data_IF_037149507668
#
_entry.id   IF_037149507668
#
_cell.length_a   1.000
_cell.length_b   1.000
_cell.length_c   1.000
_cell.angle_alpha   90.00
_cell.angle_beta   90.00
_cell.angle_gamma   90.00
#
_symmetry.space_group_name_H-M   'P 1'
#
loop_
_entity.id
_entity.type
_entity.pdbx_description
1 polymer ?
#
# COMPACT_ATOMS: atom_id res chain seq x y z
N UNK A 1 63.61 20.51 30.00
CA UNK A 1 62.56 19.67 30.13
C UNK A 1 61.19 20.69 29.32
N UNK A 2 60.57 20.36 27.99
CA UNK A 2 59.65 20.95 27.32
C UNK A 2 57.97 19.68 27.44
N UNK A 3 57.73 20.43 28.41
CA UNK A 3 55.96 19.43 28.17
C UNK A 3 55.34 19.73 26.63
N UNK A 4 55.09 18.82 25.97
CA UNK A 4 54.45 18.84 24.86
C UNK A 4 52.63 18.55 25.23
N UNK A 5 52.26 19.28 25.38
CA UNK A 5 50.76 18.97 25.69
C UNK A 5 49.74 18.62 24.49
N UNK A 6 49.60 17.56 24.25
CA UNK A 6 49.11 16.71 23.22
C UNK A 6 47.26 16.93 23.53
N UNK A 7 46.98 17.57 22.49
CA UNK A 7 45.32 18.19 22.18
C UNK A 7 44.53 17.25 21.59
N UNK A 8 43.48 15.97 22.75
CA UNK A 8 43.50 15.09 21.58
C UNK A 8 42.16 15.55 21.50
N UNK A 9 41.66 15.96 20.31
CA UNK A 9 40.22 16.21 19.59
C UNK A 9 39.26 14.98 19.42
N UNK A 10 38.46 14.91 19.75
CA UNK A 10 37.23 14.26 19.82
C UNK A 10 36.57 14.46 18.85
N UNK A 11 36.48 13.59 17.80
CA UNK A 11 35.74 13.45 16.74
C UNK A 11 34.24 12.81 16.94
N UNK A 12 33.22 13.70 17.48
CA UNK A 12 31.85 13.17 18.03
C UNK A 12 31.64 12.94 16.56
N UNK A 13 31.51 11.64 16.20
CA UNK A 13 30.56 10.99 14.59
C UNK A 13 29.36 11.01 14.82
N UNK A 14 28.38 12.02 15.13
CA UNK A 14 27.19 11.89 15.15
C UNK A 14 26.12 10.55 14.25
N UNK A 15 26.63 9.67 14.80
CA UNK A 15 25.51 8.71 14.00
C UNK A 15 23.82 9.32 13.85
N UNK A 16 23.57 9.85 12.56
CA UNK A 16 21.87 9.98 12.23
C UNK A 16 21.87 8.55 12.07
N UNK A 17 20.88 8.60 13.37
CA UNK A 17 19.91 7.19 13.48
C UNK A 17 18.06 7.41 12.74
N UNK A 18 18.93 7.19 11.87
CA UNK A 18 17.66 7.03 11.05
C UNK A 18 16.84 6.33 11.29
N UNK A 19 15.85 7.09 11.57
CA UNK A 19 14.68 6.55 12.24
C UNK A 19 14.24 5.62 11.71
N UNK A 20 13.51 4.11 12.11
CA UNK A 20 13.68 3.38 11.27
C UNK A 20 12.21 3.32 11.12
N UNK A 21 11.25 3.85 9.92
CA UNK A 21 9.81 3.23 10.05
C UNK A 21 8.75 2.63 10.83
N UNK A 22 7.59 2.87 11.50
CA UNK A 22 6.85 2.03 12.12
C UNK A 22 6.71 0.77 11.00
N UNK A 23 5.75 -0.08 11.63
CA UNK A 23 5.84 -1.33 10.77
C UNK A 23 4.64 -0.81 10.19
N UNK A 24 3.33 -0.47 10.50
CA UNK A 24 2.52 0.66 10.12
C UNK A 24 2.42 0.87 8.23
N UNK A 25 4.21 0.97 8.28
CA UNK A 25 4.11 1.63 6.68
C UNK A 25 4.71 0.85 5.99
N UNK A 26 4.54 -0.33 6.29
CA UNK A 26 4.63 -1.82 5.35
C UNK A 26 3.10 -2.01 4.96
N UNK A 27 2.76 -1.70 3.79
CA UNK A 27 1.45 -1.95 2.97
C UNK A 27 1.09 -3.53 2.94
N UNK A 28 2.07 -4.43 3.35
CA UNK A 28 1.94 -5.97 3.11
C UNK A 28 0.44 -6.30 3.86
N UNK A 29 -0.07 -7.34 3.40
CA UNK A 29 -1.66 -8.11 4.50
C UNK A 29 -0.85 -9.68 4.41
N UNK A 30 -0.32 -10.29 5.14
CA UNK A 30 0.10 -11.25 5.25
C UNK A 30 -0.81 -12.28 5.19
N UNK A 31 -1.99 -12.45 5.27
CA UNK A 31 -3.20 -13.35 5.38
C UNK A 31 -3.73 -13.27 3.63
N UNK A 32 -3.24 -12.29 3.19
CA UNK A 32 -3.85 -12.12 1.63
C UNK A 32 -2.61 -12.87 0.84
N UNK A 33 -1.56 -12.58 1.49
CA UNK A 33 -0.56 -13.42 0.83
C UNK A 33 -0.54 -14.88 0.88
N UNK A 34 -1.05 -15.48 1.74
CA UNK A 34 -1.05 -16.77 2.51
C UNK A 34 -2.21 -17.40 1.90
N UNK A 35 -3.27 -16.74 1.70
CA UNK A 35 -4.71 -17.09 1.05
C UNK A 35 -4.56 -17.70 -0.39
N UNK A 36 -3.13 -16.69 -1.17
CA UNK A 36 -2.47 -17.06 -2.35
C UNK A 36 -2.12 -18.52 -3.14
N UNK A 37 -1.67 -18.96 -1.66
CA UNK A 37 -1.34 -20.59 -2.22
C UNK A 37 -2.44 -21.24 -2.72
N UNK A 38 -3.32 -21.68 -1.56
CA UNK A 38 -4.40 -22.69 -2.06
C UNK A 38 -6.11 -21.90 -3.19
N UNK A 39 -5.31 -20.84 -3.67
CA UNK A 39 -6.21 -19.90 -4.86
C UNK A 39 -5.02 -20.51 -6.07
N UNK A 40 -4.03 -20.10 -5.98
CA UNK A 40 -2.96 -20.52 -7.15
C UNK A 40 -3.61 -21.92 -7.81
N UNK A 41 -3.11 -22.81 -7.05
CA UNK A 41 -3.89 -24.46 -7.25
C UNK A 41 -5.49 -24.51 -7.35
N UNK A 42 -5.92 -24.12 -7.18
CA UNK A 42 -7.59 -23.87 -7.36
C UNK A 42 -7.64 -23.30 -8.81
N UNK A 43 -6.88 -21.98 -9.14
CA UNK A 43 -7.00 -21.28 -10.09
C UNK A 43 -6.31 -22.02 -11.74
N UNK A 44 -4.92 -22.25 -11.05
CA UNK A 44 -4.13 -22.44 -12.24
C UNK A 44 -3.93 -24.22 -12.80
N UNK A 45 -4.42 -24.91 -11.86
CA UNK A 45 -3.93 -26.54 -12.30
C UNK A 45 -5.98 -26.74 -12.08
N UNK A 46 -6.53 -27.16 -11.03
CA UNK A 46 -7.76 -27.72 -10.95
C UNK A 46 -8.82 -27.15 -11.65
N UNK A 47 -8.77 -25.62 -11.93
CA UNK A 47 -10.16 -24.96 -12.66
C UNK A 47 -9.86 -25.27 -14.10
N UNK A 48 -8.95 -25.08 -14.10
CA UNK A 48 -8.69 -25.48 -16.26
C UNK A 48 -8.96 -26.98 -16.58
N UNK A 49 -8.33 -27.45 -16.41
CA UNK A 49 -8.24 -29.02 -16.15
C UNK A 49 -10.11 -29.74 -16.03
N UNK A 50 -11.09 -28.42 -15.32
CA UNK A 50 -12.12 -28.99 -14.25
C UNK A 50 -12.43 -29.79 -13.73
N UNK A 51 -11.30 -30.66 -13.18
CA UNK A 51 -11.09 -31.61 -11.81
C UNK A 51 -11.96 -31.14 -10.70
N UNK A 52 -13.34 -31.57 -10.94
CA UNK A 52 -14.18 -31.08 -9.38
C UNK A 52 -13.67 -32.04 -8.69
N UNK A 53 -13.32 -33.17 -8.79
CA UNK A 53 -12.81 -34.17 -7.50
C UNK A 53 -11.69 -33.36 -6.65
N UNK A 54 -10.70 -32.57 -7.16
CA UNK A 54 -9.53 -31.72 -6.94
C UNK A 54 -9.92 -30.05 -6.08
N UNK A 55 -10.98 -29.89 -6.97
CA UNK A 55 -12.07 -28.63 -6.78
C UNK A 55 -12.41 -28.90 -5.28
N UNK A 56 -12.86 -29.87 -5.85
CA UNK A 56 -14.00 -30.32 -3.72
C UNK A 56 -12.52 -30.22 -2.65
N UNK A 57 -12.01 -31.34 -2.96
CA UNK A 57 -10.84 -31.50 -2.19
C UNK A 57 -9.77 -30.54 -1.17
N UNK A 58 -10.10 -29.29 -2.37
CA UNK A 58 -9.21 -28.08 -1.47
C UNK A 58 -9.68 -27.11 -1.27
N UNK A 59 -11.13 -26.95 -1.31
CA UNK A 59 -12.34 -26.37 -0.58
C UNK A 59 -12.04 -26.38 1.22
N UNK A 60 -11.00 -27.30 1.57
CA UNK A 60 -10.95 -26.86 3.37
C UNK A 60 -9.42 -26.43 3.79
N UNK A 61 -9.26 -26.41 2.61
CA UNK A 61 -7.72 -25.20 2.14
C UNK A 61 -7.51 -24.36 2.28
N UNK A 62 -8.87 -24.19 1.28
CA UNK A 62 -9.30 -22.68 0.74
C UNK A 62 -10.23 -21.79 1.79
N UNK A 63 -10.65 -22.42 2.51
CA UNK A 63 -11.35 -22.21 3.67
C UNK A 63 -11.09 -22.07 5.00
N UNK A 64 -10.10 -22.72 5.07
CA UNK A 64 -8.66 -22.18 6.40
C UNK A 64 -8.23 -21.04 5.81
N UNK A 65 -7.80 -20.98 5.22
CA UNK A 65 -7.03 -19.84 4.64
C UNK A 65 -8.17 -18.32 4.21
N UNK A 66 -8.97 -18.75 4.21
CA UNK A 66 -10.25 -17.54 4.31
C UNK A 66 -10.38 -17.15 5.35
N UNK A 67 -10.15 -17.99 6.68
CA UNK A 67 -11.19 -17.63 7.90
C UNK A 67 -9.92 -16.67 8.16
N UNK A 68 -8.47 -17.06 7.99
CA UNK A 68 -7.69 -15.71 8.46
C UNK A 68 -7.37 -14.32 7.79
N UNK A 69 -7.95 -14.29 6.69
CA UNK A 69 -8.01 -13.58 5.64
C UNK A 69 -9.00 -12.51 6.19
N UNK A 70 -10.37 -12.68 6.51
CA UNK A 70 -11.86 -12.91 7.08
C UNK A 70 -10.93 -12.14 8.12
N UNK A 71 -9.94 -12.30 9.08
CA UNK A 71 -9.99 -11.41 10.24
C UNK A 71 -8.75 -10.71 9.84
N UNK A 72 -8.08 -10.46 8.96
CA UNK A 72 -6.87 -9.80 8.71
C UNK A 72 -7.19 -8.48 9.53
N UNK A 73 -6.44 -7.62 9.47
CA UNK A 73 -6.25 -6.17 9.79
C UNK A 73 -5.24 -5.68 8.98
N UNK A 74 -5.71 -4.23 8.17
CA UNK A 74 -5.07 -3.66 7.84
C UNK A 74 -3.90 -2.90 8.24
N UNK A 75 -2.56 -2.55 7.91
CA UNK A 75 -1.98 -2.10 7.75
C UNK A 75 -1.82 -0.35 8.11
N UNK A 76 -1.79 0.55 8.89
CA UNK A 76 -1.48 1.68 9.34
C UNK A 76 -2.06 2.68 8.17
N UNK A 77 -0.79 2.14 7.06
CA UNK A 77 -0.60 2.95 5.44
C UNK A 77 -1.58 2.86 4.56
N UNK A 78 -2.73 1.73 5.13
CA UNK A 78 -3.61 0.93 4.20
C UNK A 78 -5.20 1.62 4.65
N UNK A 79 -5.10 2.70 5.99
CA UNK A 79 -6.21 2.60 6.76
C UNK A 79 -7.52 3.45 6.01
N UNK A 80 -7.32 4.44 4.68
CA UNK A 80 -8.04 4.88 3.69
C UNK A 80 -8.62 4.10 3.26
N UNK A 81 -8.13 2.90 3.03
CA UNK A 81 -8.14 1.78 1.78
C UNK A 81 -9.56 1.03 2.83
N UNK A 82 -9.57 0.98 4.21
CA UNK A 82 -10.47 0.17 4.75
C UNK A 82 -12.44 -0.01 4.61
N UNK A 83 -12.74 0.86 4.34
CA UNK A 83 -13.97 0.80 3.62
C UNK A 83 -14.21 -0.67 2.42
N UNK A 84 -13.38 0.24 1.44
CA UNK A 84 -13.13 -0.64 -0.26
C UNK A 84 -12.82 -2.07 0.47
N UNK A 85 -11.82 -2.07 1.19
CA UNK A 85 -11.55 -3.39 1.79
C UNK A 85 -12.31 -4.39 2.22
N UNK A 86 -13.50 -3.88 3.23
CA UNK A 86 -14.45 -4.32 4.09
C UNK A 86 -15.43 -4.81 2.58
N UNK A 87 -15.87 -3.81 1.63
CA UNK A 87 -16.78 -4.04 0.61
C UNK A 87 -16.23 -5.20 -0.50
N UNK A 88 -14.85 -5.41 -0.47
CA UNK A 88 -14.25 -6.29 -1.58
C UNK A 88 -14.76 -8.13 -0.60
N UNK A 89 -14.02 -7.64 0.78
CA UNK A 89 -13.96 -8.93 1.49
C UNK A 89 -15.81 -9.66 1.59
N UNK A 90 -16.77 -8.63 1.75
CA UNK A 90 -17.73 -8.87 1.50
C UNK A 90 -18.40 -9.47 0.57
N UNK A 91 -17.71 -9.55 -0.75
CA UNK A 91 -18.18 -9.92 -2.29
C UNK A 91 -17.38 -10.90 -1.83
N UNK A 92 -16.27 -11.55 -1.81
CA UNK A 92 -15.73 -12.73 -1.48
C UNK A 92 -15.94 -14.09 -0.56
N UNK A 93 -16.24 -13.05 0.61
CA UNK A 93 -17.26 -13.97 1.80
C UNK A 93 -18.71 -14.71 1.20
N UNK A 94 -19.32 -13.59 0.11
CA UNK A 94 -20.21 -14.62 -0.20
C UNK A 94 -19.87 -15.68 -1.48
N UNK A 95 -18.79 -15.36 -2.18
CA UNK A 95 -18.59 -16.26 -2.89
C UNK A 95 -17.30 -17.54 -2.37
N UNK A 96 -17.04 -17.66 -1.01
CA UNK A 96 -16.92 -18.59 -0.11
C UNK A 96 -17.71 -19.82 0.16
N UNK A 97 -19.14 -18.40 0.42
CA UNK A 97 -20.43 -19.36 0.88
C UNK A 97 -21.08 -19.97 -0.24
N UNK A 98 -21.07 -19.77 -1.61
CA UNK A 98 -21.62 -20.16 -3.09
C UNK A 98 -20.67 -21.49 -3.17
N UNK A 99 -19.25 -21.59 -2.84
CA UNK A 99 -18.21 -22.57 -2.97
C UNK A 99 -18.67 -23.78 -2.13
N UNK A 100 -18.80 -23.41 -0.72
CA UNK A 100 -19.30 -24.04 0.18
C UNK A 100 -20.64 -25.23 -0.55
N UNK A 101 -21.85 -24.22 -0.48
CA UNK A 101 -23.30 -25.13 -1.09
C UNK A 101 -22.87 -25.62 -2.14
N UNK A 102 -22.36 -25.03 -3.33
CA UNK A 102 -21.73 -26.12 -4.62
C UNK A 102 -21.43 -27.41 -4.14
N UNK A 103 -20.51 -27.38 -3.21
CA UNK A 103 -19.46 -28.41 -2.97
C UNK A 103 -20.32 -29.73 -1.93
N UNK A 104 -21.42 -29.10 -1.23
CA UNK A 104 -21.96 -29.80 -0.35
C UNK A 104 -23.22 -30.68 -1.27
N UNK A 105 -23.64 -29.69 -2.12
CA UNK A 105 -24.74 -30.61 -2.57
C UNK A 105 -24.38 -31.25 -4.19
N UNK A 106 -23.13 -31.01 -4.00
CA UNK A 106 -22.16 -32.48 -5.37
C UNK A 106 -22.62 -31.47 -6.56
N UNK A 107 -23.01 -29.99 -6.66
CA UNK A 107 -23.01 -29.36 -8.12
C UNK A 107 -21.90 -29.16 -8.79
N UNK A 108 -21.62 -29.88 -9.71
CA UNK A 108 -20.32 -29.69 -10.45
C UNK A 108 -20.20 -28.39 -11.32
N UNK A 109 -21.30 -27.88 -11.89
CA UNK A 109 -21.10 -26.76 -12.23
C UNK A 109 -21.43 -25.33 -11.66
N UNK A 110 -21.89 -25.55 -10.28
CA UNK A 110 -21.75 -24.27 -9.47
C UNK A 110 -20.65 -25.07 -8.46
N UNK A 111 -19.63 -26.16 -8.58
CA UNK A 111 -18.46 -25.41 -7.83
C UNK A 111 -17.31 -25.20 -8.85
N UNK A 112 -17.05 -25.06 -10.10
CA UNK A 112 -16.38 -24.24 -11.21
C UNK A 112 -17.10 -22.63 -11.22
N UNK A 113 -18.16 -22.69 -11.08
CA UNK A 113 -18.67 -21.17 -11.34
C UNK A 113 -18.07 -20.55 -9.71
N UNK A 114 -18.04 -20.95 -8.77
CA UNK A 114 -18.04 -20.62 -7.51
C UNK A 114 -16.43 -20.40 -7.31
N UNK A 115 -15.44 -21.38 -7.74
CA UNK A 115 -13.87 -21.55 -7.90
C UNK A 115 -13.38 -20.09 -8.45
N UNK A 116 -14.22 -19.90 -9.97
CA UNK A 116 -13.95 -18.93 -10.68
C UNK A 116 -14.05 -17.47 -9.95
N UNK A 117 -15.24 -17.42 -8.84
CA UNK A 117 -15.75 -16.34 -8.65
C UNK A 117 -14.66 -16.20 -7.02
N UNK A 118 -14.37 -17.17 -6.64
CA UNK A 118 -13.53 -17.36 -5.58
C UNK A 118 -12.15 -15.93 -5.92
N UNK A 119 -11.68 -16.31 -7.03
CA UNK A 119 -10.48 -16.66 -7.49
C UNK A 119 -10.26 -14.93 -8.28
N UNK A 120 -11.42 -14.23 -8.95
CA UNK A 120 -11.58 -13.56 -9.07
C UNK A 120 -11.70 -12.33 -8.17
N UNK A 121 -12.53 -12.14 -6.99
CA UNK A 121 -12.84 -11.73 -6.09
C UNK A 121 -11.64 -11.21 -5.07
N UNK A 122 -10.58 -12.61 -4.93
CA UNK A 122 -9.49 -12.61 -4.69
C UNK A 122 -8.24 -11.58 -4.93
N UNK A 123 -8.79 -11.69 -6.49
CA UNK A 123 -7.29 -11.10 -7.41
C UNK A 123 -7.96 -9.43 -7.08
N UNK A 124 -9.06 -8.98 -6.79
CA UNK A 124 -9.90 -7.44 -6.18
C UNK A 124 -9.34 -7.34 -5.30
N UNK A 125 -9.16 -8.07 -4.49
CA UNK A 125 -8.62 -7.85 -2.75
C UNK A 125 -6.97 -7.39 -3.15
N UNK A 126 -6.61 -8.05 -3.74
CA UNK A 126 -4.65 -8.41 -4.26
C UNK A 126 -5.27 -6.92 -4.78
N UNK A 127 -5.30 -6.42 -5.96
CA UNK A 127 -5.14 -4.86 -6.48
C UNK A 127 -5.60 -4.16 -5.75
N UNK A 128 -6.37 -4.17 -4.57
CA UNK A 128 -6.83 -3.03 -3.74
C UNK A 128 -5.74 -2.98 -2.86
N UNK A 129 -4.81 -3.37 -2.34
CA UNK A 129 -3.66 -3.55 -1.54
C UNK A 129 -1.98 -3.14 -2.04
N UNK A 130 -1.87 -3.57 -3.54
CA UNK A 130 -1.06 -3.63 -4.68
C UNK A 130 -1.00 -2.52 -4.93
N UNK A 131 -0.15 -1.63 -4.70
CA UNK A 131 0.25 -0.42 -5.27
C UNK A 131 0.25 -0.50 -6.81
N UNK A 132 -0.08 0.07 -7.97
CA UNK A 132 -0.23 0.03 -9.68
C UNK A 132 1.57 0.40 -9.80
N UNK A 133 1.84 1.39 -9.39
CA UNK A 133 3.21 1.98 -9.60
C UNK A 133 3.93 2.22 -8.30
N UNK A 134 4.95 1.52 -7.91
CA UNK A 134 5.85 1.52 -6.78
C UNK A 134 6.46 2.38 -6.12
N UNK A 135 7.04 3.81 -7.43
CA UNK A 135 7.11 4.92 -6.92
C UNK A 135 6.03 5.92 -6.15
N UNK A 136 4.84 5.32 -6.33
CA UNK A 136 3.44 6.28 -5.67
C UNK A 136 3.44 5.33 -4.09
N UNK A 137 3.70 4.39 -4.03
CA UNK A 137 4.00 3.17 -2.74
C UNK A 137 5.12 3.95 -1.96
N UNK A 138 6.25 4.30 -2.43
CA UNK A 138 7.35 4.44 -1.67
C UNK A 138 7.36 5.96 -1.69
N UNK A 139 6.55 6.95 -1.92
CA UNK A 139 6.22 7.87 -2.39
C UNK A 139 5.01 8.30 -0.74
N UNK A 140 4.26 7.16 -0.90
CA UNK A 140 3.58 7.27 0.58
C UNK A 140 4.29 7.04 1.57
N UNK A 141 5.19 6.08 1.94
CA UNK A 141 5.43 5.73 2.74
C UNK A 141 6.20 6.62 3.73
N UNK A 142 6.46 7.59 2.97
CA UNK A 142 7.49 9.06 4.03
C UNK A 142 6.38 10.11 3.87
N UNK A 143 5.11 10.06 3.14
CA UNK A 143 4.14 10.81 3.26
C UNK A 143 3.24 10.63 5.06
N UNK A 144 3.13 9.24 4.67
CA UNK A 144 2.04 8.49 5.84
C UNK A 144 2.45 9.09 7.47
N UNK A 145 4.30 8.72 7.50
CA UNK A 145 4.94 9.51 8.34
C UNK A 145 4.58 10.78 8.95
N UNK A 146 5.13 11.33 7.58
CA UNK A 146 4.58 13.08 7.91
C UNK A 146 2.96 13.58 8.19
N UNK A 147 2.11 13.30 7.78
CA UNK A 147 0.68 13.11 7.88
C UNK A 147 0.39 12.90 9.18
N UNK A 148 0.62 11.62 9.92
CA UNK A 148 -0.16 10.92 10.59
C UNK A 148 0.79 11.38 12.04
N UNK A 149 2.45 11.71 12.04
CA UNK A 149 2.89 12.04 13.12
C UNK A 149 3.93 13.37 13.11
N UNK A 150 4.88 13.44 12.24
CA UNK A 150 5.53 14.79 12.44
C UNK A 150 5.19 15.82 11.88
N UNK A 151 3.68 16.45 11.42
CA UNK A 151 3.35 17.70 11.25
C UNK A 151 2.72 17.97 12.85
N UNK A 152 1.46 16.63 12.88
CA UNK A 152 0.94 16.86 14.06
C UNK A 152 1.40 17.11 15.63
N UNK A 153 2.83 16.30 15.53
CA UNK A 153 3.67 16.43 16.74
C UNK A 153 4.88 17.55 16.85
N UNK A 154 4.61 18.59 15.38
CA UNK A 154 5.75 19.67 15.17
C UNK A 154 7.05 18.88 15.86
N UNK A 155 7.32 17.93 14.94
CA UNK A 155 8.67 17.47 14.57
C UNK A 155 9.77 17.82 13.39
N UNK A 156 10.07 19.25 13.88
CA UNK A 156 10.49 20.05 13.19
C UNK A 156 11.55 19.54 12.19
N UNK A 157 12.84 18.80 12.72
CA UNK A 157 14.15 18.14 11.76
C UNK A 157 13.59 16.71 10.60
N UNK A 158 12.41 16.03 11.65
CA UNK A 158 11.86 15.26 10.76
C UNK A 158 10.68 15.67 9.36
N UNK A 159 10.27 16.74 9.88
CA UNK A 159 9.33 17.48 8.80
C UNK A 159 10.73 18.03 7.82
N UNK A 160 11.70 18.24 8.17
CA UNK A 160 12.31 19.23 7.07
C UNK A 160 13.48 17.77 6.21
N UNK A 161 13.45 16.78 7.11
CA UNK A 161 14.04 15.42 6.55
C UNK A 161 12.78 14.72 5.34
N UNK A 162 12.15 14.83 5.85
CA UNK A 162 10.81 14.18 5.15
C UNK A 162 10.36 15.25 3.72
N UNK A 163 10.65 16.17 3.81
CA UNK A 163 10.14 17.17 2.77
C UNK A 163 11.47 16.95 1.76
N UNK A 164 12.32 16.92 2.11
CA UNK A 164 13.48 16.77 1.50
C UNK A 164 13.52 15.18 0.58
N UNK A 165 13.12 14.35 1.27
CA UNK A 165 13.03 12.76 0.98
C UNK A 165 12.02 12.84 0.00
N UNK A 166 10.06 13.81 0.20
CA UNK A 166 9.20 13.70 -0.90
C UNK A 166 10.11 13.90 -1.88
N UNK A 167 10.23 15.32 -1.91
CA UNK A 167 10.96 16.23 -3.10
C UNK A 167 12.11 15.13 -4.10
N UNK A 168 12.47 14.24 -3.52
CA UNK A 168 13.73 13.46 -4.40
C UNK A 168 12.77 12.25 -4.94
N UNK A 169 12.09 11.63 -3.96
CA UNK A 169 11.21 10.77 -4.54
C UNK A 169 10.29 10.75 -5.49
N UNK A 170 9.74 12.35 -5.87
CA UNK A 170 8.61 12.82 -7.06
C UNK A 170 9.80 12.80 -8.19
N UNK A 171 10.76 12.88 -8.60
CA UNK A 171 11.65 12.22 -9.66
C UNK A 171 11.70 11.17 -10.07
N UNK A 172 11.49 10.24 -9.44
CA UNK A 172 11.35 8.69 -9.83
C UNK A 172 9.37 8.64 -10.15
N UNK A 173 8.86 9.25 -9.33
CA UNK A 173 7.65 9.39 -9.77
C UNK A 173 6.88 10.05 -10.97
N UNK A 174 7.79 11.21 -11.12
CA UNK A 174 7.57 12.17 -12.51
C UNK A 174 7.99 10.92 -13.40
N UNK A 175 9.01 10.17 -13.76
CA UNK A 175 9.32 9.37 -14.27
C UNK A 175 8.91 8.10 -14.95
N UNK A 176 7.20 7.78 -13.66
CA UNK A 176 6.80 6.43 -13.63
C UNK A 176 5.99 6.10 -14.91
N UNK A 177 6.04 5.16 -15.11
CA UNK A 177 4.81 4.74 -16.91
C UNK A 177 3.77 3.94 -15.62
N UNK A 178 2.83 4.36 -16.66
CA UNK A 178 1.51 2.92 -16.31
C UNK A 178 1.99 1.78 -17.07
N UNK A 179 1.41 0.47 -16.39
CA UNK A 179 1.39 -0.44 -17.11
C UNK A 179 0.49 -0.32 -18.42
N UNK A 180 0.72 -1.19 -19.46
CA UNK A 180 0.21 -1.38 -20.95
C UNK A 180 -1.60 -1.02 -20.70
N UNK A 181 -2.15 -1.94 -19.76
CA UNK A 181 -3.50 -2.03 -20.08
C UNK A 181 -4.08 -0.97 -18.89
N UNK A 182 -3.02 -0.26 -18.65
CA UNK A 182 -3.89 1.12 -17.67
C UNK A 182 -2.85 2.79 -18.78
N UNK A 183 -2.96 2.17 -20.32
CA UNK A 183 -2.40 3.27 -21.02
C UNK A 183 -3.64 4.40 -21.60
N UNK A 184 -4.48 4.40 -21.08
CA UNK A 184 -5.73 5.10 -21.23
C UNK A 184 -6.13 6.16 -20.44
N UNK A 185 -5.12 5.73 -18.83
CA UNK A 185 -5.03 6.39 -17.96
C UNK A 185 -3.78 7.71 -17.90
N UNK A 186 -3.19 7.52 -18.55
CA UNK A 186 -1.59 7.99 -18.47
C UNK A 186 -1.96 9.72 -18.34
N UNK A 187 -2.68 10.21 -18.97
CA UNK A 187 -2.98 11.53 -19.30
C UNK A 187 -3.23 11.77 -17.84
N UNK A 188 -4.52 11.42 -17.46
CA UNK A 188 -4.63 11.52 -16.31
C UNK A 188 -3.79 11.24 -14.86
N UNK A 189 -3.11 10.55 -14.74
CA UNK A 189 -1.96 10.37 -14.22
C UNK A 189 -1.07 11.16 -14.50
N UNK A 190 -0.25 11.84 -15.27
CA UNK A 190 0.86 12.25 -15.61
C UNK A 190 0.06 14.06 -14.94
N UNK A 191 -1.18 14.24 -14.94
CA UNK A 191 -1.80 15.51 -14.49
C UNK A 191 -1.64 15.73 -13.33
N UNK A 192 -2.69 14.15 -12.55
CA UNK A 192 -2.76 14.36 -10.96
C UNK A 192 -0.88 14.40 -10.42
N UNK A 193 0.33 13.73 -10.78
CA UNK A 193 1.03 13.55 -10.11
C UNK A 193 2.28 15.16 -10.11
N UNK A 194 1.51 15.75 -11.90
CA UNK A 194 1.96 17.16 -11.43
C UNK A 194 1.49 18.04 -10.75
N UNK A 195 0.42 17.86 -10.47
CA UNK A 195 -0.73 18.87 -9.43
C UNK A 195 0.25 18.08 -7.67
N UNK A 196 0.35 16.61 -7.67
CA UNK A 196 1.24 16.37 -6.80
C UNK A 196 2.54 16.83 -6.43
N UNK A 197 3.33 17.21 -7.50
CA UNK A 197 4.82 17.63 -7.66
C UNK A 197 4.92 19.30 -6.95
N UNK A 198 3.60 20.05 -7.14
CA UNK A 198 3.53 21.70 -7.20
C UNK A 198 3.22 21.27 -5.64
N UNK A 199 2.20 20.57 -5.07
CA UNK A 199 2.43 20.36 -3.44
C UNK A 199 3.76 20.17 -2.54
N UNK A 200 4.38 19.35 -3.24
CA UNK A 200 5.45 18.86 -2.95
C UNK A 200 6.52 20.26 -2.71
N UNK A 201 7.00 20.92 -3.55
CA UNK A 201 7.51 21.92 -4.10
C UNK A 201 7.11 23.06 -2.45
N UNK A 202 5.79 23.34 -3.01
CA UNK A 202 4.79 24.89 -2.20
C UNK A 202 5.43 24.24 -0.69
N UNK A 203 5.27 22.64 -0.18
CA UNK A 203 5.84 22.30 1.42
C UNK A 203 6.84 22.57 1.55
N UNK A 204 7.93 22.25 0.56
CA UNK A 204 9.14 22.18 1.08
C UNK A 204 9.79 23.90 1.04
N UNK A 205 9.56 24.20 0.18
CA UNK A 205 9.25 25.62 0.29
C UNK A 205 9.18 26.27 1.34
N UNK A 206 7.39 26.13 1.98
CA UNK A 206 7.64 26.66 3.39
C UNK A 206 8.58 26.24 4.27
N UNK A 207 8.75 25.03 4.56
CA UNK A 207 9.39 24.72 5.43
C UNK A 207 10.44 25.24 5.50
N UNK A 208 11.41 25.36 4.23
CA UNK A 208 13.18 26.06 4.35
C UNK A 208 12.40 27.36 4.63
N UNK A 209 11.29 28.01 4.28
CA UNK A 209 11.11 29.24 5.12
C UNK A 209 10.58 29.21 5.93
N UNK A 210 10.57 28.59 7.35
CA UNK A 210 10.21 27.92 8.60
C UNK A 210 8.84 28.96 9.11
N UNK A 211 8.25 28.37 8.17
CA UNK A 211 6.41 28.53 8.27
C UNK A 211 5.78 28.03 9.82
N UNK A 212 5.23 28.95 10.40
CA UNK A 212 4.21 28.13 11.19
C UNK A 212 3.66 27.05 10.93
N UNK A 213 3.54 26.55 12.20
CA UNK A 213 3.30 25.05 12.49
C UNK A 213 1.47 25.21 11.95
N UNK A 214 1.10 25.98 11.77
CA UNK A 214 -0.11 26.09 11.03
C UNK A 214 -0.95 26.20 9.71
N UNK A 215 0.30 26.87 8.82
CA UNK A 215 0.50 27.24 7.93
C UNK A 215 1.37 25.53 7.12
N UNK A 216 2.00 24.94 7.47
CA UNK A 216 2.67 23.85 7.76
C UNK A 216 2.05 23.19 7.41
N UNK A 217 0.78 22.79 8.26
CA UNK A 217 -0.05 21.39 8.21
C UNK A 217 -1.28 22.12 7.43
N UNK A 218 -1.80 23.21 7.01
CA UNK A 218 -2.19 23.25 5.84
C UNK A 218 -1.76 23.26 4.56
N UNK A 219 -0.48 23.31 4.10
CA UNK A 219 -0.07 22.69 3.36
C UNK A 219 0.30 21.26 2.65
N UNK A 220 0.27 20.50 4.20
CA UNK A 220 0.76 19.00 4.09
C UNK A 220 -0.76 18.70 4.00
N UNK A 221 -1.60 19.05 4.44
CA UNK A 221 -3.49 18.61 3.96
C UNK A 221 -3.51 18.58 2.69
N UNK A 222 -3.27 19.80 1.81
CA UNK A 222 -3.07 19.92 0.78
C UNK A 222 -2.36 18.75 -0.58
N UNK A 223 -0.95 18.72 0.01
CA UNK A 223 -0.17 17.48 -0.59
C UNK A 223 -0.52 16.29 -0.34
N UNK A 224 -1.38 15.70 1.00
CA UNK A 224 -2.00 14.73 1.35
C UNK A 224 -3.22 14.25 0.31
N UNK A 225 -3.97 15.32 -0.10
CA UNK A 225 -5.01 15.78 -0.52
C UNK A 225 -4.45 15.03 -2.16
N UNK A 226 -3.78 16.09 -2.64
CA UNK A 226 -3.17 15.90 -3.98
C UNK A 226 -2.98 14.31 -3.97
N UNK A 227 -2.16 13.75 -3.32
CA UNK A 227 -1.70 12.18 -3.34
C UNK A 227 -2.78 11.33 -3.22
N UNK A 228 -4.01 11.54 -2.76
CA UNK A 228 -5.25 10.63 -2.73
C UNK A 228 -5.94 10.71 -4.19
N UNK A 229 -5.57 11.78 -4.63
CA UNK A 229 -6.14 12.25 -6.33
C UNK A 229 -5.12 11.79 -7.33
N UNK A 230 -4.22 11.28 -6.74
CA UNK A 230 -3.24 10.20 -8.11
C UNK A 230 -3.80 8.97 -7.19
N UNK A 231 -4.04 8.54 -6.55
CA UNK A 231 -4.53 7.06 -5.99
C UNK A 231 -5.98 6.63 -6.65
N UNK A 232 -7.11 7.72 -6.86
CA UNK A 232 -8.23 7.70 -7.57
C UNK A 232 -7.92 7.21 -9.07
N UNK A 233 -7.02 7.39 -9.61
CA UNK A 233 -6.28 7.32 -11.17
C UNK A 233 -6.80 5.51 -11.25
N UNK A 234 -6.72 4.89 -10.17
CA UNK A 234 -6.39 3.41 -10.49
C UNK A 234 -7.54 3.12 -9.87
N UNK A 235 -8.52 3.67 -9.66
CA UNK A 235 -10.21 3.18 -9.08
C UNK A 235 -11.27 2.58 -10.36
#
# INVERSE_FOLDING_TARGET
MKLITALLTIVFCGSIAIAQLPDETNGRVPELDAFHKPIYTLWHDAWPAKDIAKLKGLYPEVEKAYTKLASAKLPGILRDKQEKWNEKLAILTQSMKEYKDAVEKDDKDGILKAAEAVHMNYEMMVRLVRPVVKELDVFHQSLYVLHHYYVPDNKVEQIKATADSLTQKMVALNAAALPKRLEAKTEQFKKAVKNLDDAVKAFAEAVKAKKSKEELAKLENTLHARYQVVEKVFD
#
